data_IF_213667867753
#
_entry.id   IF_213667867753
#
_cell.length_a   1.000
_cell.length_b   1.000
_cell.length_c   1.000
_cell.angle_alpha   90.00
_cell.angle_beta   90.00
_cell.angle_gamma   90.00
#
_symmetry.space_group_name_H-M   'P 1'
#
loop_
_entity.id
_entity.type
_entity.pdbx_description
1 polymer ?
#
# COMPACT_ATOMS: atom_id res chain seq x y z
N UNK A 1 19.15 21.91 -18.19
CA UNK A 1 19.37 20.60 -18.01
C UNK A 1 19.07 20.30 -17.40
N UNK A 2 17.99 20.40 -16.32
CA UNK A 2 17.32 19.85 -15.35
C UNK A 2 15.63 19.48 -15.91
N UNK A 3 15.07 20.19 -17.04
CA UNK A 3 13.99 19.79 -18.37
C UNK A 3 14.51 18.18 -18.72
N UNK A 4 15.53 18.21 -19.22
CA UNK A 4 16.09 17.36 -20.20
C UNK A 4 16.13 15.70 -19.53
N UNK A 5 16.22 15.75 -18.32
CA UNK A 5 15.98 14.51 -17.67
C UNK A 5 14.78 14.22 -17.17
N UNK A 6 14.06 14.66 -17.04
CA UNK A 6 12.71 14.57 -16.93
C UNK A 6 11.93 14.15 -18.22
N UNK A 7 12.81 14.81 -19.40
CA UNK A 7 11.53 14.33 -20.43
C UNK A 7 12.43 13.18 -20.86
N UNK A 8 13.45 12.83 -20.62
CA UNK A 8 14.21 11.48 -20.95
C UNK A 8 13.41 10.54 -20.50
N UNK A 9 13.51 10.68 -18.85
CA UNK A 9 12.90 9.57 -17.94
C UNK A 9 11.32 9.57 -18.31
N UNK A 10 10.77 10.65 -19.48
CA UNK A 10 9.42 10.10 -19.40
C UNK A 10 9.15 9.27 -20.73
N UNK A 11 10.68 9.57 -21.32
CA UNK A 11 10.24 8.73 -22.82
C UNK A 11 10.25 7.76 -22.75
N UNK A 12 11.22 7.14 -21.78
CA UNK A 12 11.85 5.40 -21.30
C UNK A 12 10.62 5.26 -20.70
N UNK A 13 9.98 6.02 -19.72
CA UNK A 13 8.89 5.11 -18.97
C UNK A 13 7.35 5.02 -20.40
N UNK A 14 7.44 6.30 -21.14
CA UNK A 14 6.86 5.78 -22.52
C UNK A 14 6.87 4.82 -23.14
N UNK A 15 8.18 4.24 -23.35
CA UNK A 15 8.60 3.11 -24.28
C UNK A 15 8.36 1.75 -23.82
N UNK A 16 8.87 1.68 -22.43
CA UNK A 16 8.74 0.46 -21.63
C UNK A 16 7.14 0.32 -21.32
N UNK A 17 6.05 1.31 -21.00
CA UNK A 17 4.76 0.95 -21.10
C UNK A 17 4.00 0.73 -22.46
N UNK A 18 4.56 1.03 -23.44
CA UNK A 18 3.96 0.49 -24.84
C UNK A 18 5.00 -0.70 -25.05
N UNK A 19 5.39 -1.30 -24.39
CA UNK A 19 5.48 -2.85 -24.91
C UNK A 19 4.97 -3.93 -24.68
N UNK A 20 4.55 -5.14 -25.39
CA UNK A 20 3.57 -6.06 -25.57
C UNK A 20 3.62 -6.70 -24.36
N UNK A 21 2.68 -7.43 -23.68
CA UNK A 21 3.15 -8.21 -22.44
C UNK A 21 4.01 -9.40 -22.57
N UNK A 22 4.15 -10.19 -23.34
CA UNK A 22 4.75 -11.01 -23.79
C UNK A 22 6.88 -10.60 -23.29
N UNK A 23 6.96 -9.08 -24.23
CA UNK A 23 8.11 -8.65 -23.42
C UNK A 23 8.57 -8.26 -22.44
N UNK A 24 7.64 -7.62 -21.58
CA UNK A 24 7.47 -7.69 -20.76
C UNK A 24 7.99 -8.54 -19.81
N UNK A 25 7.29 -9.43 -19.80
CA UNK A 25 7.83 -10.98 -18.99
C UNK A 25 9.40 -11.29 -19.04
N UNK A 26 9.74 -11.15 -20.23
CA UNK A 26 10.70 -11.41 -20.62
C UNK A 26 11.98 -10.41 -19.70
N UNK A 27 11.26 -9.03 -19.77
CA UNK A 27 12.40 -8.16 -19.05
C UNK A 27 12.44 -8.19 -17.91
N UNK A 28 11.29 -8.42 -17.21
CA UNK A 28 10.76 -8.99 -15.45
C UNK A 28 11.80 -9.63 -15.23
N UNK A 29 11.95 -10.67 -15.90
CA UNK A 29 13.23 -12.18 -15.47
C UNK A 29 14.52 -11.44 -15.49
N UNK A 30 14.63 -10.58 -16.55
CA UNK A 30 16.37 -10.33 -16.65
C UNK A 30 16.31 -9.38 -15.47
N UNK A 31 15.37 -8.52 -15.23
CA UNK A 31 15.76 -6.88 -14.24
C UNK A 31 15.89 -7.97 -12.76
N UNK A 32 15.07 -8.89 -12.69
CA UNK A 32 14.52 -9.72 -11.11
C UNK A 32 16.39 -10.73 -11.26
N UNK A 33 16.72 -11.17 -12.57
CA UNK A 33 17.94 -11.81 -12.16
C UNK A 33 18.67 -11.27 -12.07
N UNK A 34 19.12 -9.79 -12.26
CA UNK A 34 20.00 -8.79 -12.67
C UNK A 34 20.12 -8.08 -11.11
N UNK A 35 18.90 -7.78 -10.25
CA UNK A 35 18.66 -7.38 -9.34
C UNK A 35 18.78 -8.20 -7.82
N UNK A 36 18.68 -9.72 -8.35
CA UNK A 36 18.68 -10.49 -7.23
C UNK A 36 20.19 -10.99 -7.10
N UNK A 37 20.77 -11.15 -8.11
CA UNK A 37 22.08 -11.71 -8.35
C UNK A 37 23.50 -10.76 -8.71
N UNK A 38 23.53 -10.12 -9.24
CA UNK A 38 24.35 -8.97 -9.54
C UNK A 38 24.19 -7.84 -8.58
N UNK A 39 22.98 -7.26 -8.65
CA UNK A 39 23.03 -5.83 -8.14
C UNK A 39 22.91 -6.08 -6.49
N UNK A 40 22.09 -7.25 -5.88
CA UNK A 40 22.03 -7.69 -4.82
C UNK A 40 21.05 -7.06 -4.12
N UNK A 41 20.21 -6.08 -4.56
CA UNK A 41 18.97 -5.20 -4.05
C UNK A 41 18.82 -5.23 -3.29
N UNK A 42 19.46 -4.70 -1.55
CA UNK A 42 18.64 -4.99 -0.65
C UNK A 42 18.22 -6.35 0.15
N UNK A 43 19.49 -7.25 -0.65
CA UNK A 43 19.36 -8.85 -0.50
C UNK A 43 18.73 -8.98 0.82
N UNK A 44 19.99 -8.62 1.40
CA UNK A 44 20.56 -9.03 3.14
C UNK A 44 18.73 -8.63 4.10
N UNK A 45 18.62 -7.61 3.99
CA UNK A 45 17.44 -6.79 4.09
C UNK A 45 16.59 -7.99 3.83
N UNK A 46 16.09 -8.56 2.34
CA UNK A 46 15.51 -9.08 2.49
C UNK A 46 15.01 -10.58 2.92
N UNK A 47 16.04 -11.14 2.86
CA UNK A 47 16.31 -12.65 3.42
C UNK A 47 16.69 -12.54 4.82
N UNK A 48 16.72 -11.47 5.58
CA UNK A 48 16.61 -11.01 7.14
C UNK A 48 15.45 -10.91 7.65
N UNK A 49 14.55 -10.14 6.76
CA UNK A 49 12.94 -9.91 6.85
C UNK A 49 12.36 -11.27 7.02
N UNK A 50 12.38 -12.14 5.72
CA UNK A 50 11.84 -13.33 5.74
C UNK A 50 12.20 -14.42 6.47
N UNK A 51 13.53 -14.83 6.85
CA UNK A 51 13.52 -15.18 7.72
C UNK A 51 12.83 -15.07 9.56
N UNK A 52 12.81 -13.70 10.06
CA UNK A 52 12.34 -13.54 11.14
C UNK A 52 10.52 -13.36 10.88
N UNK A 53 9.83 -12.93 9.70
CA UNK A 53 8.48 -13.41 9.20
C UNK A 53 8.56 -14.65 9.29
N UNK A 54 8.96 -15.77 8.83
CA UNK A 54 8.51 -17.02 8.64
C UNK A 54 9.44 -17.97 9.22
N UNK A 55 10.19 -18.28 10.78
CA UNK A 55 10.82 -18.44 11.15
C UNK A 55 10.54 -20.50 11.11
N UNK A 56 9.23 -20.73 10.98
CA UNK A 56 8.53 -22.00 10.44
C UNK A 56 8.77 -22.75 9.12
N UNK A 57 9.61 -21.90 8.35
CA UNK A 57 9.73 -22.37 6.75
C UNK A 57 11.37 -22.50 6.89
N UNK A 58 11.76 -23.80 6.12
CA UNK A 58 13.13 -23.88 5.97
C UNK A 58 13.66 -22.79 4.85
N UNK A 59 15.36 -22.91 5.13
CA UNK A 59 16.16 -21.60 4.67
C UNK A 59 15.67 -21.82 2.66
N UNK A 60 15.33 -23.08 2.01
CA UNK A 60 15.01 -23.19 0.95
C UNK A 60 13.57 -22.69 0.73
N UNK A 61 12.54 -22.72 1.42
CA UNK A 61 11.45 -21.98 1.23
C UNK A 61 11.52 -20.54 1.16
N UNK A 62 12.80 -20.11 1.70
CA UNK A 62 12.55 -18.08 2.25
C UNK A 62 13.48 -17.92 0.87
N UNK A 63 14.33 -18.61 0.47
CA UNK A 63 14.84 -18.68 -0.63
C UNK A 63 14.44 -17.79 -2.24
N UNK A 64 12.79 -19.95 -2.20
CA UNK A 64 11.83 -19.43 -3.04
C UNK A 64 11.11 -18.66 -3.26
N UNK A 65 10.62 -17.76 -1.97
CA UNK A 65 9.97 -16.75 -1.50
C UNK A 65 10.56 -15.40 -2.25
N UNK A 66 11.81 -15.43 -1.41
CA UNK A 66 12.83 -14.15 -2.40
C UNK A 66 13.04 -14.08 -3.58
N UNK A 67 13.43 -15.11 -4.12
CA UNK A 67 13.31 -14.64 -5.68
C UNK A 67 12.24 -14.50 -6.36
N UNK A 68 11.25 -15.12 -5.50
CA UNK A 68 9.81 -14.77 -6.44
C UNK A 68 9.29 -12.98 -6.15
N UNK A 69 9.87 -13.12 -5.07
CA UNK A 69 9.33 -11.59 -4.80
C UNK A 69 10.12 -10.42 -5.86
N UNK A 70 11.25 -10.74 -6.04
CA UNK A 70 11.55 -9.71 -6.80
C UNK A 70 11.35 -9.91 -8.73
N UNK A 71 11.49 -10.86 -8.89
CA UNK A 71 10.17 -11.05 -9.94
C UNK A 71 9.10 -10.08 -9.66
N UNK A 72 8.76 -10.41 -8.91
CA UNK A 72 7.05 -9.32 -8.36
C UNK A 72 7.07 -8.21 -8.48
N UNK A 73 8.37 -7.84 -7.65
CA UNK A 73 8.99 -6.20 -7.43
C UNK A 73 9.03 -6.06 -9.35
N UNK A 74 9.79 -6.47 -9.73
CA UNK A 74 10.01 -6.05 -11.21
C UNK A 74 8.97 -5.82 -12.37
N UNK A 75 7.88 -7.07 -12.12
CA UNK A 75 7.11 -6.93 -13.03
C UNK A 75 6.08 -5.45 -12.39
N UNK A 76 6.15 -5.17 -11.02
CA UNK A 76 5.23 -4.36 -10.26
C UNK A 76 5.48 -2.75 -11.25
N UNK A 77 6.68 -2.87 -11.44
CA UNK A 77 7.34 -1.89 -11.56
C UNK A 77 7.17 -1.21 -13.15
N UNK A 78 7.58 -2.52 -13.95
CA UNK A 78 6.95 -2.47 -15.24
C UNK A 78 5.80 -2.08 -15.68
N UNK A 79 4.92 -2.87 -14.85
CA UNK A 79 3.27 -2.11 -15.17
C UNK A 79 3.12 -1.40 -14.24
N UNK A 80 3.52 -0.56 -13.83
CA UNK A 80 3.25 1.11 -13.16
C UNK A 80 3.42 2.01 -14.47
N UNK A 81 4.85 1.61 -15.61
CA UNK A 81 4.41 2.31 -16.45
C UNK A 81 3.68 1.97 -17.38
N UNK A 82 2.92 0.69 -17.94
CA UNK A 82 1.61 0.21 -18.75
C UNK A 82 0.38 0.62 -17.97
N UNK A 83 0.15 0.78 -17.11
CA UNK A 83 -0.70 1.22 -16.32
C UNK A 83 -1.49 2.57 -17.04
N UNK A 84 -0.58 3.84 -17.37
CA UNK A 84 -1.34 5.18 -17.68
C UNK A 84 -1.59 5.16 -19.35
N UNK A 85 -1.10 3.97 -20.22
CA UNK A 85 -1.13 3.33 -21.17
C UNK A 85 -2.64 2.39 -21.70
N UNK A 86 -3.05 1.93 -20.89
CA UNK A 86 -4.02 1.27 -20.73
C UNK A 86 -5.53 2.34 -20.85
N UNK A 87 -6.24 1.80 -21.76
CA UNK A 87 -7.37 2.48 -21.78
C UNK A 87 -8.42 1.78 -20.49
N UNK A 88 -9.40 2.37 -20.20
CA UNK A 88 -10.53 1.83 -19.14
C UNK A 88 -10.91 0.03 -19.81
N UNK A 89 -11.00 0.22 -20.96
CA UNK A 89 -11.43 -1.44 -21.06
C UNK A 89 -10.61 -2.37 -20.81
N UNK A 90 -9.38 -2.35 -21.31
CA UNK A 90 -8.24 -2.70 -20.98
C UNK A 90 -7.62 -2.90 -19.94
N UNK A 91 -7.78 -2.09 -18.74
CA UNK A 91 -7.65 -2.38 -17.74
C UNK A 91 -8.43 -2.96 -16.34
N UNK A 92 -9.78 -2.75 -16.66
CA UNK A 92 -10.42 -3.29 -16.02
C UNK A 92 -10.43 -5.37 -16.60
N UNK A 93 -9.93 -5.38 -17.71
CA UNK A 93 -9.17 -7.12 -17.70
C UNK A 93 -8.33 -7.43 -16.78
N UNK A 94 -7.76 -6.36 -15.95
CA UNK A 94 -6.42 -6.86 -15.69
C UNK A 94 -6.79 -6.82 -13.97
N UNK A 95 -7.98 -5.60 -13.54
CA UNK A 95 -8.08 -5.04 -12.52
C UNK A 95 -9.61 -5.37 -12.06
N UNK A 96 -9.67 -5.93 -10.96
CA UNK A 96 -11.26 -6.40 -10.66
C UNK A 96 -11.64 -5.80 -9.24
N UNK A 97 -12.62 -4.97 -8.30
CA UNK A 97 -12.90 -5.24 -7.07
C UNK A 97 -14.28 -5.97 -7.02
N UNK A 98 -13.94 -6.19 -5.71
CA UNK A 98 -14.90 -7.35 -5.15
C UNK A 98 -15.36 -6.63 -3.83
N UNK A 99 -16.78 -6.60 -3.86
CA UNK A 99 -17.55 -6.53 -2.44
C UNK A 99 -17.73 -5.08 -2.84
N UNK A 100 -17.93 -4.67 -4.04
CA UNK A 100 -18.02 -2.97 -4.20
C UNK A 100 -19.52 -2.21 -3.25
N UNK A 101 -20.85 -2.74 -2.98
CA UNK A 101 -21.22 -2.86 -2.64
C UNK A 101 -21.37 -2.58 -1.09
N UNK A 102 -20.12 -2.78 -0.99
CA UNK A 102 -20.13 -2.31 0.70
C UNK A 102 -19.81 -0.54 0.66
N UNK A 103 -18.78 0.30 0.00
CA UNK A 103 -18.50 1.20 -0.63
C UNK A 103 -19.90 2.03 -1.19
N UNK A 104 -20.97 1.69 -1.63
CA UNK A 104 -22.05 2.26 -2.17
C UNK A 104 -22.95 2.00 -1.09
N UNK A 105 -23.08 1.31 -0.20
CA UNK A 105 -23.98 1.22 1.41
C UNK A 105 -23.44 2.42 2.13
N UNK A 106 -22.27 2.55 1.85
CA UNK A 106 -21.29 3.66 2.88
C UNK A 106 -21.94 4.75 2.31
N UNK A 107 -21.93 5.01 1.13
CA UNK A 107 -22.35 6.53 0.40
C UNK A 107 -24.07 6.39 1.01
N UNK A 108 -24.69 5.24 1.05
CA UNK A 108 -26.01 6.06 0.80
C UNK A 108 -26.43 6.25 2.16
N UNK A 109 -25.41 5.69 2.96
CA UNK A 109 -25.92 6.25 4.22
C UNK A 109 -25.01 7.61 5.10
N UNK A 110 -24.96 8.13 3.64
CA UNK A 110 -24.60 10.11 3.26
C UNK A 110 -23.40 10.35 3.92
N UNK A 111 -22.05 8.95 4.11
CA UNK A 111 -20.77 9.23 3.84
C UNK A 111 -19.79 10.10 2.62
N UNK A 112 -19.67 11.22 3.25
CA UNK A 112 -18.81 12.11 1.76
C UNK A 112 -17.46 11.34 1.75
N UNK A 113 -16.84 11.14 2.43
CA UNK A 113 -15.62 10.26 2.13
C UNK A 113 -15.39 8.89 3.27
N UNK A 114 -14.67 8.16 2.50
CA UNK A 114 -14.48 6.70 2.64
C UNK A 114 -12.99 6.59 3.26
N UNK A 115 -12.18 6.22 3.94
CA UNK A 115 -10.53 6.10 4.26
C UNK A 115 -10.72 4.46 3.79
N UNK A 116 -9.63 4.21 3.00
CA UNK A 116 -9.43 3.14 2.20
C UNK A 116 -7.74 2.57 2.23
N UNK A 117 -7.82 1.94 3.87
CA UNK A 117 -6.50 1.06 3.59
C UNK A 117 -5.69 -0.18 2.74
N UNK A 118 -4.87 0.12 2.40
CA UNK A 118 -3.83 -1.15 2.33
C UNK A 118 -2.39 -1.19 2.73
N UNK A 119 -2.02 -2.67 2.16
CA UNK A 119 -0.67 -2.40 2.22
C UNK A 119 0.50 -2.27 0.46
N UNK A 120 1.68 -2.07 0.78
CA UNK A 120 2.31 -2.39 -0.58
C UNK A 120 2.53 -3.57 -0.61
N UNK A 121 1.35 -4.55 -0.89
CA UNK A 121 0.94 -5.72 -1.41
C UNK A 121 0.47 -6.37 -3.00
N UNK A 122 0.92 -6.98 -3.77
CA UNK A 122 0.31 -7.79 -5.09
C UNK A 122 0.89 -6.05 -5.61
N UNK A 123 0.04 -5.89 -6.77
CA UNK A 123 0.39 -4.48 -7.57
C UNK A 123 -0.38 -3.57 -6.93
N UNK A 124 -0.24 -2.75 -6.03
CA UNK A 124 -0.75 -2.08 -5.31
C UNK A 124 -0.98 -0.08 -6.26
N UNK A 125 -0.27 -0.46 -7.12
CA UNK A 125 -0.11 0.54 -8.62
C UNK A 125 -1.57 0.75 -9.39
N UNK A 126 -1.41 -0.35 -9.59
CA UNK A 126 -3.05 -0.57 -11.07
C UNK A 126 -3.68 -0.49 -9.96
N UNK A 127 -4.07 -0.49 -8.71
CA UNK A 127 -5.97 0.50 -7.72
C UNK A 127 -5.58 2.06 -7.89
N UNK A 128 -4.67 2.72 -8.85
CA UNK A 128 -4.60 4.12 -9.06
C UNK A 128 -5.63 4.32 -10.57
N UNK A 129 -6.02 3.12 -10.78
CA UNK A 129 -7.15 3.28 -12.20
C UNK A 129 -8.45 2.84 -11.52
N UNK A 130 -8.71 2.76 -10.46
CA UNK A 130 -10.13 2.47 -9.56
C UNK A 130 -11.17 3.46 -9.74
N UNK A 131 -10.43 4.59 -10.00
CA UNK A 131 -11.66 5.66 -10.73
C UNK A 131 -12.42 5.16 -11.77
N UNK A 132 -11.66 4.78 -13.13
CA UNK A 132 -12.17 3.96 -13.75
C UNK A 132 -13.41 3.09 -13.61
N UNK A 133 -13.39 2.20 -12.74
CA UNK A 133 -14.41 1.54 -12.06
C UNK A 133 -15.05 1.97 -11.06
N UNK A 134 -14.76 2.39 -10.54
CA UNK A 134 -15.90 3.21 -9.75
C UNK A 134 -16.46 4.73 -9.82
N UNK A 135 -16.00 5.32 -10.92
CA UNK A 135 -16.60 6.49 -11.54
C UNK A 135 -17.95 6.86 -11.55
N UNK A 136 -18.36 5.49 -12.51
CA UNK A 136 -19.56 5.54 -13.01
C UNK A 136 -20.78 5.42 -11.93
N UNK A 137 -20.31 4.84 -10.70
CA UNK A 137 -20.76 4.89 -9.05
C UNK A 137 -20.97 6.02 -8.30
N UNK A 138 -20.18 7.07 -9.17
CA UNK A 138 -20.26 8.66 -8.35
C UNK A 138 -19.60 8.70 -7.10
N UNK A 139 -18.17 7.56 -7.80
CA UNK A 139 -17.43 8.47 -6.72
C UNK A 139 -15.95 9.07 -7.45
N UNK A 140 -15.35 9.87 -6.19
CA UNK A 140 -14.16 10.32 -6.47
C UNK A 140 -12.94 9.23 -5.51
N UNK A 141 -11.45 9.64 -6.40
CA UNK A 141 -10.71 8.84 -5.85
C UNK A 141 -9.64 9.69 -5.58
N UNK A 142 -9.15 9.29 -4.46
CA UNK A 142 -7.59 10.73 -3.66
C UNK A 142 -6.58 9.49 -3.33
N UNK A 143 -5.80 9.59 -3.56
CA UNK A 143 -4.43 8.77 -3.06
C UNK A 143 -3.35 9.74 -1.70
N UNK A 144 -3.28 9.07 -1.06
CA UNK A 144 -2.37 9.90 0.06
C UNK A 144 -0.97 9.10 -0.27
N UNK A 145 -0.13 10.04 -0.65
CA UNK A 145 1.74 10.36 -1.16
C UNK A 145 2.19 11.03 -0.24
N UNK A 146 3.64 10.39 0.31
CA UNK A 146 4.39 10.79 0.30
C UNK A 146 5.45 11.64 -0.48
N UNK A 147 6.22 12.94 -0.63
CA UNK A 147 6.65 13.57 -1.88
C UNK A 147 8.26 13.05 -1.64
N UNK A 148 9.00 12.51 -2.87
CA UNK A 148 9.79 12.21 -3.09
C UNK A 148 10.82 13.05 -2.94
N UNK A 149 12.16 12.52 -2.58
CA UNK A 149 13.00 13.39 -2.73
C UNK A 149 13.97 13.89 -3.79
N UNK A 150 13.56 13.10 -5.06
CA UNK A 150 13.70 13.75 -6.69
C UNK A 150 12.27 14.38 -6.77
N UNK A 151 12.49 15.55 -7.12
CA UNK A 151 11.56 16.13 -7.63
C UNK A 151 10.89 15.82 -9.37
N UNK A 152 11.92 15.30 -9.72
CA UNK A 152 11.55 14.74 -11.35
C UNK A 152 11.06 13.16 -11.22
N UNK A 153 10.95 12.46 -10.33
CA UNK A 153 10.72 11.15 -10.31
C UNK A 153 9.14 11.45 -9.56
N UNK A 154 9.34 12.40 -8.88
CA UNK A 154 7.96 12.85 -8.10
C UNK A 154 6.66 13.28 -8.89
N UNK A 155 7.42 14.35 -9.71
CA UNK A 155 6.31 14.34 -10.92
C UNK A 155 6.01 13.60 -11.90
N UNK A 156 6.77 13.41 -11.83
CA UNK A 156 6.56 11.51 -12.77
C UNK A 156 5.21 10.83 -11.90
N UNK A 157 5.50 10.26 -11.50
CA UNK A 157 4.86 9.06 -10.07
C UNK A 157 3.62 9.82 -10.10
N UNK A 158 3.19 10.89 -10.03
CA UNK A 158 2.10 12.05 -9.52
C UNK A 158 1.19 12.17 -11.02
N UNK A 159 1.80 12.09 -12.12
CA UNK A 159 1.42 12.51 -13.36
C UNK A 159 0.72 11.06 -13.86
N UNK A 160 1.71 9.81 -14.01
CA UNK A 160 1.23 8.69 -14.09
C UNK A 160 -0.27 8.05 -12.93
N UNK A 161 -0.07 8.81 -11.97
CA UNK A 161 -1.19 7.97 -10.94
C UNK A 161 -2.61 9.12 -11.27
N UNK A 162 -2.34 10.14 -12.06
CA UNK A 162 -3.03 11.37 -11.90
C UNK A 162 -4.22 10.67 -13.43
N UNK A 163 -3.44 10.32 -14.11
CA UNK A 163 -3.67 9.54 -15.33
C UNK A 163 -4.97 8.85 -15.77
N UNK A 164 -5.61 8.76 -14.65
CA UNK A 164 -6.64 7.61 -14.83
C UNK A 164 -7.70 8.89 -13.65
N UNK A 165 -7.45 9.80 -13.25
CA UNK A 165 -8.30 10.67 -12.89
C UNK A 165 -8.62 10.36 -11.02
N UNK A 166 -7.34 9.95 -10.83
CA UNK A 166 -7.08 10.11 -9.00
C UNK A 166 -6.31 11.05 -8.69
N UNK A 167 -6.81 12.18 -7.66
CA UNK A 167 -6.28 12.51 -6.74
C UNK A 167 -5.30 12.56 -6.12
N UNK A 168 -3.58 13.44 -6.17
CA UNK A 168 -2.84 13.25 -5.54
C UNK A 168 -2.70 14.09 -4.50
N UNK A 169 -3.09 13.67 -2.91
CA UNK A 169 -2.98 14.50 -2.00
C UNK A 169 -1.76 14.42 -1.32
N UNK A 170 -0.41 15.53 -1.01
CA UNK A 170 0.54 15.44 -0.10
C UNK A 170 -0.05 14.99 1.18
N UNK A 171 0.79 14.18 2.09
CA UNK A 171 0.60 13.37 3.42
C UNK A 171 0.48 14.40 4.33
N UNK A 172 1.12 15.66 4.38
CA UNK A 172 0.98 17.28 5.31
C UNK A 172 0.07 17.87 5.49
N UNK A 173 -0.94 17.80 4.13
CA UNK A 173 -2.15 18.26 3.41
C UNK A 173 -3.07 17.77 4.21
N UNK A 174 -3.16 16.41 4.17
CA UNK A 174 -4.60 15.16 4.56
C UNK A 174 -5.28 15.90 5.33
N UNK A 175 -4.68 15.79 6.53
CA UNK A 175 -6.34 16.59 7.30
C UNK A 175 -6.92 17.45 7.06
N UNK A 176 -6.01 18.94 6.17
CA UNK A 176 -6.75 20.12 5.84
C UNK A 176 -7.94 19.73 4.94
N UNK A 177 -7.62 18.84 3.88
CA UNK A 177 -7.98 18.59 2.67
C UNK A 177 -9.60 17.56 2.97
N UNK A 178 -9.02 16.83 4.15
CA UNK A 178 -10.59 16.13 4.68
C UNK A 178 -11.10 16.86 5.78
N UNK A 179 -10.65 18.12 6.36
CA UNK A 179 -11.60 18.83 6.62
C UNK A 179 -12.72 19.87 5.87
N UNK A 180 -11.65 20.38 4.61
CA UNK A 180 -12.46 21.00 3.79
C UNK A 180 -13.58 20.53 2.81
N UNK A 181 -13.26 19.20 2.91
CA UNK A 181 -14.42 17.92 1.75
C UNK A 181 -15.57 17.90 2.71
N UNK A 182 -15.10 17.53 4.19
CA UNK A 182 -16.44 17.32 5.03
C UNK A 182 -17.23 18.42 5.61
N UNK A 183 -17.20 19.52 4.94
CA UNK A 183 -17.09 21.18 5.58
C UNK A 183 -18.00 21.39 4.38
N UNK A 184 -17.90 20.79 3.09
CA UNK A 184 -17.92 21.24 1.68
C UNK A 184 -19.50 21.04 1.55
N UNK A 185 -20.44 21.49 0.49
CA UNK A 185 -21.68 21.07 -0.18
C UNK A 185 -21.47 20.06 -0.96
N UNK A 186 -20.25 19.05 -1.21
CA UNK A 186 -20.24 18.00 -2.42
C UNK A 186 -21.01 16.89 -1.59
N UNK A 187 -22.09 16.91 -2.98
CA UNK A 187 -22.65 15.30 -3.09
C UNK A 187 -21.91 14.17 -3.22
N UNK A 188 -20.53 13.84 -4.03
CA UNK A 188 -20.24 12.82 -4.43
C UNK A 188 -19.15 12.21 -3.15
N UNK A 189 -19.18 11.06 -3.19
CA UNK A 189 -18.45 10.07 -2.16
C UNK A 189 -17.02 10.00 -2.68
N UNK A 190 -15.82 10.88 -1.83
CA UNK A 190 -14.78 10.37 -1.85
C UNK A 190 -14.00 8.80 -1.40
N UNK A 191 -13.70 8.04 -1.94
CA UNK A 191 -12.56 6.90 -1.61
C UNK A 191 -11.07 7.55 -0.96
N UNK A 192 -10.71 7.93 0.11
CA UNK A 192 -9.39 8.16 0.24
C UNK A 192 -8.46 7.32 0.59
N UNK A 193 -7.53 6.97 -0.40
CA UNK A 193 -6.30 5.61 0.09
C UNK A 193 -5.16 5.65 0.74
N UNK A 194 -5.08 5.12 2.10
CA UNK A 194 -3.90 4.93 2.74
C UNK A 194 -2.83 4.03 2.21
N UNK A 195 -1.70 3.81 2.21
CA UNK A 195 -0.74 2.48 2.09
C UNK A 195 -0.45 3.22 3.61
N UNK A 196 -0.47 2.32 4.51
CA UNK A 196 -0.12 2.07 5.72
C UNK A 196 0.78 1.30 6.89
N UNK A 197 0.80 0.45 5.93
CA UNK A 197 2.30 -0.62 6.19
C UNK A 197 3.61 -0.74 6.36
N UNK A 198 4.07 0.72 6.15
CA UNK A 198 6.05 0.98 6.02
C UNK A 198 5.68 1.74 7.29
N UNK A 199 7.04 1.61 7.68
CA UNK A 199 7.65 2.20 8.76
C UNK A 199 7.45 3.56 9.24
N UNK A 200 6.84 3.96 10.36
CA UNK A 200 6.62 5.11 10.70
C UNK A 200 7.81 6.22 10.92
N UNK A 201 7.65 7.22 11.07
CA UNK A 201 9.07 8.18 11.90
C UNK A 201 9.02 7.95 13.14
N UNK A 202 9.64 7.76 13.99
CA UNK A 202 9.93 7.96 15.51
C UNK A 202 9.37 8.58 16.23
N UNK A 203 9.64 9.99 15.88
CA UNK A 203 8.57 11.11 16.54
C UNK A 203 6.78 10.62 15.88
N UNK A 204 6.35 10.06 15.54
CA UNK A 204 4.96 10.05 14.72
C UNK A 204 5.03 8.07 15.32
N UNK A 205 5.40 7.63 15.84
CA UNK A 205 5.42 5.85 16.33
C UNK A 205 4.57 6.26 17.66
N UNK A 206 3.06 6.13 17.72
CA UNK A 206 2.27 6.22 18.88
C UNK A 206 1.87 4.40 19.57
N UNK A 207 1.76 3.33 18.47
CA UNK A 207 1.28 2.35 18.60
C UNK A 207 2.19 1.33 17.90
N UNK A 208 2.38 -0.01 18.96
CA UNK A 208 2.67 -1.09 18.92
C UNK A 208 2.44 -2.20 18.88
N UNK A 209 2.43 -3.37 18.13
CA UNK A 209 2.08 -4.52 18.13
C UNK A 209 2.59 -5.53 17.28
N UNK A 210 2.33 -6.95 17.79
CA UNK A 210 2.86 -8.17 16.95
C UNK A 210 2.44 -8.16 15.56
N UNK A 211 3.23 -8.30 14.53
CA UNK A 211 3.04 -8.22 13.30
C UNK A 211 4.00 -9.51 12.38
N UNK A 212 3.90 -9.98 12.03
CA UNK A 212 5.01 -11.09 11.19
C UNK A 212 6.17 -11.55 12.12
N UNK A 213 5.28 -11.92 13.50
CA UNK A 213 6.52 -12.61 14.31
C UNK A 213 7.44 -11.41 15.11
N UNK A 214 7.28 -10.14 15.12
CA UNK A 214 8.03 -9.62 15.35
C UNK A 214 7.67 -7.79 15.93
N UNK A 215 7.98 -7.28 16.94
CA UNK A 215 7.61 -6.15 17.64
C UNK A 215 7.40 -5.17 16.63
N UNK A 216 6.57 -4.47 16.19
CA UNK A 216 6.12 -3.95 15.34
C UNK A 216 5.59 -2.33 15.36
N UNK A 217 5.86 -1.14 15.07
CA UNK A 217 5.29 -0.04 14.75
C UNK A 217 4.14 0.28 13.90
N UNK A 218 3.19 0.87 13.83
CA UNK A 218 2.01 0.94 12.59
C UNK A 218 2.06 2.77 12.82
N UNK A 219 1.64 3.32 11.34
CA UNK A 219 1.28 4.53 10.96
C UNK A 219 -0.27 4.63 11.54
N UNK A 220 -0.28 6.00 13.09
CA UNK A 220 -1.60 5.31 13.35
C UNK A 220 -2.65 7.02 12.98
N UNK A 221 -1.70 7.74 12.36
CA UNK A 221 -2.71 9.17 11.55
C UNK A 221 -4.32 8.95 10.46
N UNK A 222 -4.12 8.00 9.63
CA UNK A 222 -5.51 7.44 9.13
C UNK A 222 -6.33 7.20 10.34
N UNK A 223 -5.98 6.62 11.05
CA UNK A 223 -7.18 5.91 12.46
C UNK A 223 -7.25 7.26 13.09
N UNK A 224 -6.17 8.33 13.09
CA UNK A 224 -6.58 9.57 14.13
C UNK A 224 -7.68 10.20 13.57
N UNK A 225 -7.79 10.56 11.91
CA UNK A 225 -8.77 11.18 11.46
C UNK A 225 -9.54 10.45 11.49
N UNK A 226 -9.59 9.35 11.29
CA UNK A 226 -10.96 8.27 10.76
C UNK A 226 -12.17 8.48 11.88
N UNK A 227 -11.53 8.40 13.34
CA UNK A 227 -12.01 8.33 14.97
C UNK A 227 -12.55 9.94 15.15
N UNK A 228 -11.65 10.89 14.45
CA UNK A 228 -12.10 12.52 14.84
C UNK A 228 -13.28 13.11 13.78
N UNK A 229 -13.16 12.80 12.78
CA UNK A 229 -14.22 12.76 11.97
C UNK A 229 -15.31 12.05 11.41
N UNK A 230 -15.33 11.02 11.91
CA UNK A 230 -16.27 9.80 11.98
C UNK A 230 -16.42 9.11 10.48
N UNK A 231 -15.38 8.74 10.07
CA UNK A 231 -15.03 8.46 8.55
C UNK A 231 -14.72 7.18 8.32
N UNK A 232 -15.74 6.49 7.71
CA UNK A 232 -15.76 5.05 7.67
C UNK A 232 -14.39 4.43 7.32
N UNK A 233 -14.20 2.86 7.51
CA UNK A 233 -12.70 2.43 7.10
C UNK A 233 -12.85 1.28 6.65
N UNK A 234 -12.30 1.09 5.29
CA UNK A 234 -12.65 -0.06 4.62
C UNK A 234 -10.88 -0.48 4.34
N UNK A 235 -11.12 -1.74 4.51
CA UNK A 235 -9.51 -2.40 3.96
C UNK A 235 -9.55 -2.66 2.68
N UNK A 236 -8.51 -3.05 2.05
CA UNK A 236 -8.79 -3.26 0.84
C UNK A 236 -7.26 -4.60 0.62
N UNK A 237 -8.20 -5.65 0.70
CA UNK A 237 -7.15 -7.07 0.38
C UNK A 237 -7.10 -7.41 -1.25
N UNK A 238 -5.69 -6.96 -0.97
CA UNK A 238 -5.35 -7.18 -3.03
C UNK A 238 -4.50 -9.09 -3.33
N UNK A 239 -5.40 -9.35 -4.00
CA UNK A 239 -4.67 -10.57 -4.52
C UNK A 239 -4.17 -10.52 -5.78
N UNK A 240 -3.25 -11.29 -6.03
CA UNK A 240 -3.02 -11.56 -7.38
C UNK A 240 -3.67 -13.08 -8.10
N UNK A 241 -4.33 -13.02 -8.63
CA UNK A 241 -5.35 -14.33 -9.47
C UNK A 241 -4.41 -14.81 -10.21
N UNK A 242 -3.37 -14.21 -11.30
CA UNK A 242 -2.59 -14.62 -11.76
C UNK A 242 -1.55 -13.33 -12.27
N UNK A 243 -0.42 -13.71 -13.23
CA UNK A 243 0.25 -12.70 -13.45
C UNK A 243 -0.21 -11.84 -14.64
N UNK A 244 -0.31 -10.67 -13.63
CA UNK A 244 -0.98 -9.38 -14.02
C UNK A 244 -2.92 -9.17 -14.34
N UNK A 245 -3.42 -10.04 -13.67
CA UNK A 245 -4.46 -10.04 -13.09
C UNK A 245 -4.81 -9.61 -11.42
N UNK A 246 -5.43 -8.50 -10.78
CA UNK A 246 -5.53 -8.65 -9.55
C UNK A 246 -7.25 -7.93 -9.18
N UNK A 247 -7.78 -8.82 -8.13
CA UNK A 247 -8.64 -8.59 -7.43
C UNK A 247 -8.45 -7.91 -5.77
N UNK A 248 -8.91 -6.82 -5.95
CA UNK A 248 -8.82 -5.98 -4.43
C UNK A 248 -10.61 -6.18 -3.55
N UNK A 249 -10.09 -7.16 -2.93
CA UNK A 249 -11.76 -7.14 -2.23
C UNK A 249 -11.71 -6.29 -0.82
N UNK A 250 -12.51 -5.63 -0.86
CA UNK A 250 -13.07 -4.62 0.24
C UNK A 250 -13.59 -5.52 1.35
N UNK A 251 -13.01 -4.90 2.58
CA UNK A 251 -13.45 -5.20 3.80
C UNK A 251 -13.55 -4.38 5.33
N UNK A 252 -14.79 -4.34 4.85
CA UNK A 252 -14.85 -3.25 6.10
C UNK A 252 -14.16 -3.11 7.59
N UNK A 253 -13.69 -2.17 7.86
CA UNK A 253 -13.20 -2.02 9.39
C UNK A 253 -13.53 -1.48 10.66
N UNK A 254 -14.28 -0.36 10.37
CA UNK A 254 -15.38 0.14 11.16
C UNK A 254 -16.25 1.05 10.06
N UNK A 255 -17.80 1.04 10.20
CA UNK A 255 -18.63 2.12 9.89
C UNK A 255 -18.10 3.61 10.57
N UNK A 256 -18.32 3.05 11.78
CA UNK A 256 -18.61 4.44 13.58
C UNK A 256 -17.36 4.35 14.09
N UNK A 257 -16.05 4.91 12.98
CA UNK A 257 -14.63 4.89 13.92
C UNK A 257 -14.99 5.91 14.84
N UNK A 258 -15.43 6.62 14.81
CA UNK A 258 -15.61 7.01 16.76
C UNK A 258 -15.86 6.56 17.63
N UNK A 259 -16.47 5.43 17.14
CA UNK A 259 -17.09 4.81 18.76
C UNK A 259 -15.51 3.72 19.07
N UNK A 260 -14.63 3.53 18.18
CA UNK A 260 -13.68 2.76 18.45
C UNK A 260 -12.77 2.79 19.27
N UNK A 261 -12.62 2.06 20.07
CA UNK A 261 -11.30 2.44 20.78
C UNK A 261 -9.98 2.79 19.98
N UNK A 262 -9.10 3.72 20.87
CA UNK A 262 -7.66 4.22 20.16
C UNK A 262 -6.99 3.05 20.04
N UNK A 263 -6.43 2.92 18.75
CA UNK A 263 -5.36 1.64 17.89
C UNK A 263 -6.04 0.62 17.30
N UNK A 264 -7.33 0.56 18.24
CA UNK A 264 -8.49 -0.63 17.31
C UNK A 264 -8.08 -0.92 15.74
N UNK A 265 -8.58 0.28 14.97
CA UNK A 265 -8.24 -0.22 13.68
C UNK A 265 -7.09 -0.49 13.47
N UNK A 266 -6.16 0.25 13.80
CA UNK A 266 -4.27 0.26 13.50
C UNK A 266 -4.45 -1.79 13.44
N UNK A 267 -4.89 -1.92 14.63
CA UNK A 267 -4.65 -3.48 14.98
C UNK A 267 -5.52 -4.43 14.47
N UNK A 268 -6.95 -3.86 13.78
CA UNK A 268 -7.45 -5.05 12.71
C UNK A 268 -7.02 -5.37 11.34
N UNK A 269 -6.48 -3.89 10.88
CA UNK A 269 -5.65 -3.70 9.98
C UNK A 269 -4.03 -4.34 10.03
N UNK A 270 -3.31 -4.52 10.74
CA UNK A 270 -2.41 -5.44 11.07
C UNK A 270 -2.37 -6.75 10.69
N UNK A 271 -3.48 -6.98 11.25
CA UNK A 271 -4.07 -8.57 11.51
C UNK A 271 -4.35 -8.76 9.88
N UNK A 272 -5.33 -8.13 9.23
CA UNK A 272 -5.71 -8.57 7.97
C UNK A 272 -4.47 -8.10 7.10
N UNK A 273 -3.76 -7.22 6.79
CA UNK A 273 -2.33 -7.26 6.04
C UNK A 273 -1.30 -8.72 6.59
N UNK A 274 -1.57 -9.02 7.66
CA UNK A 274 -0.37 -9.85 8.55
C UNK A 274 -1.39 -11.28 7.24
N UNK A 275 -2.76 -11.66 7.56
CA UNK A 275 -3.04 -12.71 6.86
C UNK A 275 -3.12 -12.55 5.52
N UNK A 276 -2.75 -11.63 4.48
CA UNK A 276 -3.15 -11.00 3.52
C UNK A 276 -1.41 -11.55 2.40
N UNK A 277 -0.45 -10.91 3.53
CA UNK A 277 0.95 -11.51 3.33
C UNK A 277 1.13 -12.71 3.77
N UNK A 278 0.87 -13.87 4.41
CA UNK A 278 0.63 -15.15 4.85
C UNK A 278 0.30 -15.66 3.53
N UNK A 279 -0.96 -15.76 2.49
CA UNK A 279 -1.37 -16.25 2.23
C UNK A 279 -0.28 -16.04 0.59
N UNK A 280 0.36 -15.00 0.44
CA UNK A 280 0.69 -14.31 -0.79
C UNK A 280 2.23 -14.01 -0.56
N UNK A 281 3.21 -14.89 -0.36
CA UNK A 281 4.19 -14.05 0.82
C UNK A 281 5.31 -13.55 -0.11
N UNK A 282 5.46 -13.38 -1.08
CA UNK A 282 6.18 -13.20 -2.32
C UNK A 282 5.66 -11.51 -2.73
N UNK A 283 4.77 -11.25 -2.44
CA UNK A 283 3.89 -10.02 -3.04
C UNK A 283 3.94 -9.07 -2.44
N UNK A 284 4.68 -8.66 -1.23
CA UNK A 284 5.00 -7.90 -0.07
C UNK A 284 5.79 -6.95 -0.68
N UNK A 285 5.88 -6.12 -0.21
CA UNK A 285 7.56 -4.83 -0.34
C UNK A 285 8.58 -5.27 0.52
N UNK A 286 8.98 -6.70 0.58
CA UNK A 286 10.13 -7.08 1.57
C UNK A 286 11.44 -6.11 1.37
N UNK A 287 11.87 -5.07 0.43
CA UNK A 287 12.90 -4.33 0.46
C UNK A 287 12.38 -3.32 1.49
N UNK A 288 11.53 -3.39 1.64
CA UNK A 288 11.53 -1.75 2.63
C UNK A 288 11.48 -2.20 4.06
N UNK A 289 12.55 -1.14 4.95
CA UNK A 289 13.14 -1.06 6.30
C UNK A 289 12.16 -1.20 7.15
N UNK A 290 11.00 -2.09 7.41
CA UNK A 290 9.68 -2.21 7.80
C UNK A 290 10.18 -1.89 9.38
N UNK A 291 11.01 -2.85 10.38
CA UNK A 291 11.38 -3.02 11.22
C UNK A 291 12.04 -1.90 11.52
N UNK A 292 12.69 -0.70 11.40
CA UNK A 292 14.17 0.24 11.33
C UNK A 292 13.61 0.53 13.18
N UNK A 293 12.35 0.84 12.95
CA UNK A 293 11.87 1.36 14.33
C UNK A 293 11.07 0.33 14.90
N UNK A 294 11.24 -0.26 16.28
CA UNK A 294 10.67 -0.79 16.87
C UNK A 294 9.79 0.10 18.54
N UNK A 295 8.88 -0.59 18.60
CA UNK A 295 8.63 -0.12 19.70
C UNK A 295 9.12 -0.18 20.92
N UNK A 296 9.88 -0.49 21.30
CA UNK A 296 10.90 -0.70 22.35
C UNK A 296 12.09 0.86 22.03
N UNK A 297 12.33 1.07 20.99
CA UNK A 297 12.60 2.00 20.81
C UNK A 297 12.62 3.52 21.14
N UNK A 298 10.81 3.09 21.40
CA UNK A 298 9.95 4.74 21.31
C UNK A 298 9.44 5.45 22.83
N UNK A 299 9.74 6.22 23.52
CA UNK A 299 9.40 6.93 24.55
C UNK A 299 8.06 6.79 24.90
N UNK A 300 7.18 6.81 24.15
CA UNK A 300 5.74 7.26 24.44
C UNK A 300 4.99 6.67 23.49
N UNK A 301 5.05 4.87 23.48
CA UNK A 301 3.96 4.47 22.50
C UNK A 301 3.10 3.55 23.47
N UNK A 302 2.07 3.09 23.11
CA UNK A 302 0.62 2.02 23.37
C UNK A 302 1.26 0.83 22.74
N UNK A 303 1.17 -0.13 23.50
CA UNK A 303 1.34 -1.94 23.31
C UNK A 303 -0.13 -2.12 22.95
N UNK A 304 -0.07 -3.45 22.44
CA UNK A 304 -1.22 -4.29 21.75
C UNK A 304 -1.27 -5.30 22.98
N UNK A 305 -2.26 -5.81 23.35
CA UNK A 305 -2.55 -7.02 24.46
C UNK A 305 -1.42 -7.98 24.01
N UNK A 306 -1.48 -8.17 22.69
CA UNK A 306 -0.41 -9.53 21.90
C UNK A 306 0.56 -9.42 22.29
N UNK A 307 1.69 -7.51 21.89
CA UNK A 307 2.50 -7.79 22.06
C UNK A 307 3.41 -7.45 23.53
N UNK A 308 2.31 -7.49 24.12
CA UNK A 308 3.24 -6.16 26.05
C UNK A 308 3.47 -7.60 26.39
N UNK A 309 3.41 -8.90 26.06
CA UNK A 309 3.98 -9.97 27.13
C UNK A 309 5.40 -10.40 26.31
N UNK A 310 5.57 -10.54 24.95
CA UNK A 310 6.39 -10.56 24.43
C UNK A 310 7.79 -9.53 24.90
N UNK A 311 7.46 -8.16 25.09
CA UNK A 311 8.44 -7.30 25.75
C UNK A 311 9.12 -7.51 27.11
N UNK A 312 8.07 -8.19 27.74
CA UNK A 312 8.83 -8.30 29.19
C UNK A 312 9.73 -8.98 29.31
N UNK A 313 9.75 -10.24 28.48
CA UNK A 313 10.40 -11.84 28.62
C UNK A 313 11.66 -11.12 27.86
N UNK A 314 12.13 -9.94 26.87
CA UNK A 314 13.43 -9.68 26.13
C UNK A 314 14.47 -8.88 27.19
N UNK A 315 13.62 -8.52 28.44
CA UNK A 315 14.29 -7.40 30.24
C UNK A 315 14.68 -8.96 30.77
N UNK A 316 14.93 -9.99 30.54
CA UNK A 316 14.76 -10.95 32.15
C UNK A 316 16.02 -11.66 31.41
N UNK A 317 16.93 -11.42 30.39
CA UNK A 317 18.00 -11.93 29.83
C UNK A 317 18.90 -11.01 29.64
#
# INVERSE_FOLDING_TARGET
>A
MKSYLYTILSIACFLLGSLPRWLLKIKAHLFAYILYRWIGYRRTLVEENLRKAFPELSDTERKKIGKHYYLHLTDTLLWSFKIPRLSERKLKQHVALANVELIEKLRQEGHKTIILTMGHIGNWEVFTGVPYIIQEKGFSNANIYKQLSNPYFDRLMIALRQKHGATCIEMRQTAKVLFEREASASKDTAIVAFLADQCPFAEAARYGTLFLNQPTTFIVGWETLARKMNLPVVYMDIVSDSRFHWTGHLRLLSAHPAQEKPFALVERYAHLLEENIRRQPYAWLWSHNRWRIRPQDVSRITLSPTLAPHLIQDETI
#
